data_IF_110167390320
#
_entry.id   IF_110167390320
#
_cell.length_a   1.000
_cell.length_b   1.000
_cell.length_c   1.000
_cell.angle_alpha   90.00
_cell.angle_beta   90.00
_cell.angle_gamma   90.00
#
_symmetry.space_group_name_H-M   'P 1'
#
loop_
_entity.id
_entity.type
_entity.pdbx_description
1 polymer ?
#
# COMPACT_ATOMS: atom_id res chain seq x y z
N UNK A 1 15.12 19.41 -0.14
CA UNK A 1 16.03 18.16 -0.50
C UNK A 1 15.89 17.21 0.06
N UNK A 2 14.50 16.84 -0.49
CA UNK A 2 14.11 15.27 0.08
C UNK A 2 12.77 14.51 -1.03
N UNK A 3 12.41 15.31 -2.05
CA UNK A 3 12.07 15.02 -3.36
C UNK A 3 12.33 13.98 -4.03
N UNK A 4 13.67 13.71 -3.68
CA UNK A 4 14.47 12.88 -4.99
C UNK A 4 14.39 11.03 -4.60
N UNK A 5 14.19 11.23 -3.35
CA UNK A 5 14.36 9.76 -2.91
C UNK A 5 12.79 9.17 -2.34
N UNK A 6 11.98 9.97 -2.23
CA UNK A 6 10.41 9.79 -1.90
C UNK A 6 10.23 9.65 -4.00
N UNK A 7 10.67 10.03 -4.88
CA UNK A 7 10.28 9.92 -6.84
C UNK A 7 10.84 8.72 -7.14
N UNK A 8 12.58 8.24 -6.69
CA UNK A 8 13.07 6.74 -6.74
C UNK A 8 12.03 6.11 -6.24
N UNK A 9 11.86 6.16 -5.08
CA UNK A 9 11.07 5.01 -4.25
C UNK A 9 9.80 4.81 -4.98
N UNK A 10 9.24 5.86 -5.00
CA UNK A 10 8.28 5.65 -6.09
C UNK A 10 7.71 4.98 -7.39
N UNK A 11 9.32 5.35 -7.98
CA UNK A 11 9.45 4.43 -9.32
C UNK A 11 9.64 3.02 -9.35
N UNK A 12 10.81 2.99 -8.22
CA UNK A 12 10.81 1.71 -7.99
C UNK A 12 9.63 0.79 -7.62
N UNK A 13 9.02 0.98 -6.84
CA UNK A 13 7.97 0.33 -6.36
C UNK A 13 7.24 0.83 -6.96
N UNK A 14 6.63 1.12 -7.88
CA UNK A 14 5.33 0.94 -8.95
C UNK A 14 5.97 0.04 -9.84
N UNK A 15 7.58 0.13 -10.38
CA UNK A 15 8.18 -0.97 -11.19
C UNK A 15 8.06 -2.52 -10.89
N UNK A 16 8.37 -2.45 -9.28
CA UNK A 16 8.02 -3.55 -8.72
C UNK A 16 6.51 -4.78 -8.90
N UNK A 17 5.65 -3.23 -8.47
CA UNK A 17 4.17 -3.65 -8.38
C UNK A 17 3.50 -4.25 -9.54
N UNK A 18 4.39 -3.39 -11.04
CA UNK A 18 4.13 -4.47 -11.97
C UNK A 18 4.39 -5.56 -12.58
N UNK A 19 5.62 -5.05 -12.40
CA UNK A 19 6.87 -6.64 -12.71
C UNK A 19 6.00 -8.05 -11.86
N UNK A 20 5.62 -8.06 -10.96
CA UNK A 20 4.82 -8.93 -10.42
C UNK A 20 3.87 -9.57 -10.99
N UNK A 21 3.51 -8.53 -11.69
CA UNK A 21 2.11 -9.32 -12.83
C UNK A 21 0.88 -9.87 -12.57
N UNK A 22 1.01 -9.88 -11.62
CA UNK A 22 0.02 -10.48 -10.94
C UNK A 22 -1.72 -9.12 -10.98
N UNK A 23 -1.64 -8.77 -11.72
CA UNK A 23 -3.29 -7.84 -12.55
C UNK A 23 -3.25 -6.75 -12.00
N UNK A 24 -1.82 -6.15 -11.55
CA UNK A 24 -1.83 -4.40 -10.96
C UNK A 24 -2.18 -4.04 -11.95
N UNK A 25 -2.98 -2.74 -12.41
CA UNK A 25 -2.87 -1.82 -13.25
C UNK A 25 -3.30 -0.68 -12.56
N UNK A 26 -2.14 -0.12 -13.34
CA UNK A 26 -1.65 1.46 -12.78
C UNK A 26 -3.06 2.57 -12.61
N UNK A 27 -3.00 3.40 -12.12
CA UNK A 27 -4.17 4.05 -12.04
C UNK A 27 -3.39 5.12 -12.59
N UNK A 28 -2.46 5.84 -11.46
CA UNK A 28 -2.25 7.07 -11.53
C UNK A 28 -0.95 7.60 -10.49
N UNK A 29 0.06 8.38 -10.16
CA UNK A 29 1.00 8.77 -9.38
C UNK A 29 0.66 10.24 -9.24
N UNK A 30 0.69 10.54 -7.57
CA UNK A 30 0.39 12.18 -6.83
C UNK A 30 -1.19 12.14 -7.47
N UNK A 31 -2.12 11.48 -6.89
CA UNK A 31 -3.39 11.03 -7.37
C UNK A 31 -4.28 12.21 -6.52
N UNK A 32 -4.62 13.15 -6.91
CA UNK A 32 -5.57 14.51 -6.41
C UNK A 32 -6.59 13.69 -6.23
N UNK A 33 -7.16 13.95 -4.77
CA UNK A 33 -8.17 13.10 -4.09
C UNK A 33 -9.19 15.07 -3.40
N UNK A 34 -10.24 14.93 -3.44
CA UNK A 34 -11.26 16.04 -2.26
C UNK A 34 -11.93 15.33 -1.14
N UNK A 35 -11.70 15.85 0.31
CA UNK A 35 -11.78 15.12 0.94
C UNK A 35 -12.72 16.54 1.62
N UNK A 36 -13.80 16.27 1.81
CA UNK A 36 -14.47 17.95 2.34
C UNK A 36 -14.02 18.92 1.65
N UNK A 37 -13.05 20.13 2.15
CA UNK A 37 -12.59 21.24 1.22
C UNK A 37 -11.32 20.95 1.08
N UNK A 38 -10.49 20.11 1.64
CA UNK A 38 -9.02 19.32 1.54
C UNK A 38 -8.49 18.98 0.51
N UNK A 39 -7.63 18.83 -0.43
CA UNK A 39 -7.04 18.35 -1.14
C UNK A 39 -5.69 17.82 -0.45
N UNK A 40 -6.10 16.13 -1.23
CA UNK A 40 -4.79 15.68 -0.21
C UNK A 40 -4.63 14.28 -1.75
N UNK A 41 -3.23 14.30 -1.76
CA UNK A 41 -2.89 13.35 -2.61
C UNK A 41 -2.44 12.03 -2.20
N UNK A 42 -2.81 11.01 -2.72
CA UNK A 42 -2.68 9.91 -2.88
C UNK A 42 -1.12 9.31 -3.54
N UNK A 43 -0.06 8.58 -2.94
CA UNK A 43 1.32 8.60 -3.69
C UNK A 43 1.18 7.60 -5.21
N UNK A 44 0.60 6.39 -4.55
CA UNK A 44 0.39 6.03 -5.64
C UNK A 44 -1.14 4.79 -5.81
N UNK A 45 -1.42 5.14 -7.15
CA UNK A 45 -3.17 4.31 -7.02
C UNK A 45 -3.55 2.97 -8.16
N UNK A 46 -3.38 1.82 -8.06
CA UNK A 46 -3.62 0.82 -8.84
C UNK A 46 -5.18 0.70 -8.97
N UNK A 47 -5.43 -0.41 -9.63
CA UNK A 47 -6.33 -1.40 -9.59
C UNK A 47 -6.26 -2.69 -9.77
N UNK A 48 -7.16 -3.48 -8.96
CA UNK A 48 -6.06 -4.71 -9.22
C UNK A 48 -7.46 -5.52 -10.04
N UNK A 49 -6.94 -6.28 -11.16
CA UNK A 49 -8.01 -7.00 -12.50
C UNK A 49 -8.49 -7.94 -11.61
N UNK A 50 -7.71 -9.29 -10.97
CA UNK A 50 -8.47 -10.23 -10.08
C UNK A 50 -9.63 -9.74 -9.08
N UNK A 51 -8.90 -8.96 -8.00
CA UNK A 51 -9.40 -8.95 -7.01
C UNK A 51 -10.74 -7.61 -7.44
N UNK A 52 -10.98 -7.10 -8.14
CA UNK A 52 -11.62 -6.27 -8.90
C UNK A 52 -11.48 -5.02 -7.65
N UNK A 53 -10.65 -4.47 -7.33
CA UNK A 53 -11.31 -3.64 -6.02
C UNK A 53 -9.83 -2.30 -6.56
N UNK A 54 -9.79 -1.45 -6.05
CA UNK A 54 -8.76 -0.43 -6.38
C UNK A 54 -7.57 -0.65 -4.80
N UNK A 55 -6.40 -0.34 -5.16
CA UNK A 55 -5.42 -0.25 -4.72
C UNK A 55 -4.51 1.05 -4.19
N UNK A 56 -5.32 1.68 -3.03
CA UNK A 56 -4.05 2.97 -3.25
C UNK A 56 -3.40 2.29 -2.05
N UNK A 57 -1.57 3.09 -2.27
CA UNK A 57 -0.02 3.20 -2.05
C UNK A 57 -0.12 4.03 -1.39
N UNK A 58 0.57 4.47 -0.20
CA UNK A 58 1.27 5.10 0.67
C UNK A 58 2.65 5.09 1.28
N UNK A 59 3.74 5.39 0.47
CA UNK A 59 4.50 5.64 0.95
C UNK A 59 5.70 6.30 1.83
N UNK A 60 6.33 5.75 2.74
CA UNK A 60 6.58 6.60 4.03
C UNK A 60 8.63 6.12 4.03
N UNK A 61 9.11 7.24 4.22
CA UNK A 61 10.99 6.45 4.31
C UNK A 61 11.34 6.66 5.66
N UNK A 62 10.45 6.87 6.65
CA UNK A 62 10.08 6.78 7.91
C UNK A 62 9.66 5.64 8.33
N UNK A 63 10.09 5.04 10.10
CA UNK A 63 9.33 4.14 10.81
C UNK A 63 7.63 4.64 10.68
N UNK A 64 6.88 3.47 10.62
CA UNK A 64 5.59 3.16 10.61
C UNK A 64 5.50 4.07 12.26
N UNK A 65 4.60 5.09 11.93
CA UNK A 65 3.25 5.77 13.02
C UNK A 65 2.43 5.40 12.77
N UNK A 66 1.39 5.27 14.23
CA UNK A 66 0.00 5.12 13.73
C UNK A 66 -0.62 5.49 13.20
N UNK A 67 -0.08 7.41 12.93
CA UNK A 67 -0.87 8.31 12.37
C UNK A 67 -1.26 8.14 10.72
N UNK A 68 -0.40 7.05 10.13
CA UNK A 68 -0.23 6.94 8.96
C UNK A 68 -1.68 5.80 8.33
N UNK A 69 -1.83 4.80 9.42
CA UNK A 69 -2.83 4.29 9.14
C UNK A 69 -4.02 5.07 8.86
N UNK A 70 -4.05 5.91 10.12
CA UNK A 70 -5.48 6.80 9.76
C UNK A 70 -5.62 7.59 8.30
N UNK A 71 -4.42 7.72 7.84
CA UNK A 71 -3.98 8.93 6.40
C UNK A 71 -4.55 7.54 5.27
N UNK A 72 -4.03 6.52 5.62
CA UNK A 72 -4.45 5.52 4.70
C UNK A 72 -5.75 5.48 4.43
N UNK A 73 -6.01 5.14 5.70
CA UNK A 73 -7.93 4.59 5.86
C UNK A 73 -9.04 6.05 5.14
N UNK A 74 -8.34 6.76 5.33
CA UNK A 74 -8.99 8.12 5.18
C UNK A 74 -9.46 7.81 3.02
N UNK A 75 -8.22 7.98 2.93
CA UNK A 75 -7.77 7.60 1.50
C UNK A 75 -8.63 6.14 0.64
N UNK A 76 -8.60 5.19 1.26
CA UNK A 76 -9.28 3.94 0.91
C UNK A 76 -11.18 4.55 0.88
N UNK A 77 -11.44 4.94 2.21
CA UNK A 77 -13.14 5.56 2.13
C UNK A 77 -12.96 6.60 1.25
N UNK A 78 -11.78 7.84 0.95
CA UNK A 78 -12.76 8.36 -0.38
C UNK A 78 -12.40 7.58 -1.43
N UNK A 79 -11.85 6.89 -1.95
CA UNK A 79 -11.86 5.93 -3.17
C UNK A 79 -13.09 5.39 -3.11
N UNK A 80 -13.73 4.63 -2.07
CA UNK A 80 -15.18 3.84 -2.27
C UNK A 80 -15.74 4.83 -2.38
N UNK A 81 -15.87 6.14 -1.92
CA UNK A 81 -17.05 6.79 -2.13
C UNK A 81 -17.23 7.79 -3.61
N UNK A 82 -15.69 7.77 -3.94
CA UNK A 82 -15.53 8.74 -5.61
C UNK A 82 -15.56 7.57 -6.40
N UNK A 83 -14.92 6.79 -6.41
CA UNK A 83 -14.36 6.18 -7.91
C UNK A 83 -14.96 4.48 -8.30
N UNK A 84 -15.19 4.16 -6.61
CA UNK A 84 -15.25 2.37 -6.78
C UNK A 84 -17.02 1.84 -7.41
N UNK A 85 -16.87 1.75 -8.03
CA UNK A 85 -18.28 1.05 -8.32
C UNK A 85 -18.94 0.15 -8.09
N UNK A 86 -19.96 -0.37 -7.88
CA UNK A 86 -21.43 -1.17 -7.05
C UNK A 86 -20.57 -2.63 -7.66
N UNK A 87 -19.84 -2.38 -8.88
CA UNK A 87 -19.06 -3.91 -8.74
C UNK A 87 -17.87 -4.16 -8.67
N UNK A 88 -17.08 -3.29 -8.17
CA UNK A 88 -15.88 -3.55 -7.34
C UNK A 88 -16.27 -3.84 -6.23
N UNK A 89 -14.97 -4.45 -5.29
CA UNK A 89 -15.32 -4.98 -4.31
C UNK A 89 -14.25 -3.89 -3.53
N UNK A 90 -14.05 -3.86 -2.22
CA UNK A 90 -13.52 -2.68 -1.09
C UNK A 90 -12.23 -2.29 -1.64
N UNK A 91 -12.14 -1.00 -1.71
CA UNK A 91 -10.37 -0.56 -1.90
C UNK A 91 -9.64 -1.33 -1.00
N UNK A 92 -8.52 -1.57 -1.52
CA UNK A 92 -7.31 -2.01 -0.41
C UNK A 92 -6.59 -0.70 -0.05
N UNK A 93 -5.87 -0.29 0.90
CA UNK A 93 -4.91 0.18 1.32
C UNK A 93 -3.64 -0.40 1.83
N UNK A 94 -2.37 0.06 0.90
CA UNK A 94 -1.03 -0.71 1.32
C UNK A 94 -0.19 0.88 1.83
N UNK A 95 -0.08 0.16 2.75
CA UNK A 95 1.57 1.22 3.30
C UNK A 95 2.75 0.33 3.48
N UNK A 96 3.64 1.11 2.84
CA UNK A 96 4.85 1.05 2.46
C UNK A 96 5.74 2.11 3.56
N UNK A 97 6.51 1.23 4.05
CA UNK A 97 7.00 2.02 5.19
C UNK A 97 8.32 1.05 5.57
N UNK A 98 9.47 2.40 5.82
CA UNK A 98 11.13 1.87 5.58
C UNK A 98 11.54 0.72 6.60
N UNK A 99 10.67 0.95 8.02
CA UNK A 99 10.62 0.19 8.99
C UNK A 99 9.61 -0.32 9.87
N UNK A 100 9.27 -1.29 10.39
CA UNK A 100 7.90 -1.04 11.35
C UNK A 100 8.27 -2.02 12.50
N UNK A 101 7.10 -1.29 13.51
CA UNK A 101 7.39 -2.50 14.99
C UNK A 101 6.44 -3.04 15.06
N UNK A 102 6.47 -4.48 14.66
CA UNK A 102 5.50 -4.99 14.53
C UNK A 102 4.01 -5.24 15.65
N UNK A 103 4.29 -4.80 16.06
CA UNK A 103 3.52 -4.61 17.90
C UNK A 103 2.77 -3.32 17.69
N UNK A 104 3.52 -2.57 17.33
CA UNK A 104 2.31 -1.16 16.87
C UNK A 104 1.77 -1.13 15.65
N UNK A 105 2.40 -2.31 14.50
CA UNK A 105 1.79 -2.26 13.38
C UNK A 105 0.18 -2.72 13.55
N UNK A 106 0.63 -3.75 14.27
CA UNK A 106 -0.87 -4.49 14.48
C UNK A 106 -1.71 -3.81 16.03
N UNK A 107 -1.45 -3.31 16.56
CA UNK A 107 -2.55 -2.27 17.17
C UNK A 107 -3.28 -1.29 15.93
N UNK A 108 -2.22 -0.62 15.19
CA UNK A 108 -2.66 0.13 14.25
C UNK A 108 -3.84 -0.37 13.25
N UNK A 109 -3.35 -1.38 12.96
CA UNK A 109 -4.29 -2.65 11.82
C UNK A 109 -5.12 -3.03 12.45
N UNK A 110 -5.89 -3.55 14.11
CA UNK A 110 -6.55 -3.36 14.94
C UNK A 110 -7.90 -2.53 14.91
N UNK A 111 -7.34 -1.26 15.18
CA UNK A 111 -7.79 0.07 15.19
C UNK A 111 -8.65 0.18 14.17
N UNK A 112 -7.85 -0.19 12.76
CA UNK A 112 -8.64 -0.03 11.29
C UNK A 112 -9.88 -0.82 11.45
N UNK A 113 -10.36 0.14 10.45
CA UNK A 113 -11.74 -0.99 9.88
C UNK A 113 -11.50 -0.61 8.57
N UNK A 114 -11.22 0.13 7.69
CA UNK A 114 -10.59 -0.49 6.50
C UNK A 114 -9.64 -1.45 6.32
N UNK A 115 -9.43 -1.94 4.96
CA UNK A 115 -8.93 -3.73 4.93
C UNK A 115 -7.51 -2.73 4.16
N UNK A 116 -6.35 -2.73 5.21
CA UNK A 116 -5.29 -2.46 4.93
C UNK A 116 -4.34 -3.40 5.01
N UNK A 117 -3.10 -3.50 4.23
CA UNK A 117 -2.23 -3.78 4.49
C UNK A 117 -0.74 -2.93 5.15
N UNK A 118 0.02 -3.46 5.87
CA UNK A 118 1.64 -3.06 6.08
C UNK A 118 2.43 -4.02 5.59
N UNK A 119 3.65 -3.23 4.76
CA UNK A 119 4.64 -3.72 4.84
C UNK A 119 5.68 -2.75 5.07
N UNK A 120 7.07 -3.25 5.14
CA UNK A 120 8.34 -2.65 5.53
C UNK A 120 8.73 -3.01 4.01
N UNK A 121 9.84 -2.03 3.49
CA UNK A 121 10.04 -1.99 2.46
C UNK A 121 12.29 -1.65 3.10
N UNK A 122 12.53 -2.78 2.40
CA UNK A 122 14.45 -2.91 2.61
C UNK A 122 14.77 -2.27 1.44
N UNK A 123 15.02 -0.94 2.06
CA UNK A 123 15.44 0.53 1.20
C UNK A 123 17.44 -0.38 0.21
N UNK A 124 18.19 -1.22 0.86
CA UNK A 124 18.71 -2.45 0.74
C UNK A 124 18.42 -3.02 -0.95
N UNK A 125 16.84 -3.26 -1.16
CA UNK A 125 16.50 -4.22 -1.93
C UNK A 125 16.01 -3.18 -3.59
N UNK A 126 15.53 -2.23 -3.20
CA UNK A 126 15.56 -1.18 -3.93
C UNK A 126 16.66 -0.49 -4.85
N UNK A 127 17.75 -0.74 -4.13
CA UNK A 127 18.52 -0.16 -4.84
C UNK A 127 19.31 -1.28 -5.55
N UNK A 128 20.15 -0.73 -6.71
CA UNK A 128 20.32 -2.03 -7.76
C UNK A 128 21.47 -2.63 -7.31
N UNK A 129 21.94 -3.91 -7.46
CA UNK A 129 22.60 -4.97 -6.59
C UNK A 129 24.26 -5.02 -6.84
N UNK A 130 24.33 -4.42 -5.78
CA UNK A 130 25.60 -5.04 -5.57
C UNK A 130 24.91 -5.79 -4.23
N UNK A 131 23.60 -5.57 -3.85
CA UNK A 131 23.06 -6.60 -2.85
C UNK A 131 22.17 -7.53 -3.17
N UNK A 132 22.02 -8.89 -3.98
CA UNK A 132 21.24 -9.07 -4.34
C UNK A 132 20.84 -10.30 -3.32
N UNK A 133 19.71 -10.66 -2.92
CA UNK A 133 19.36 -11.46 -2.30
C UNK A 133 18.30 -12.06 -1.01
N UNK A 134 17.07 -12.01 -1.37
CA UNK A 134 16.15 -12.57 -0.34
C UNK A 134 15.36 -11.28 0.57
N UNK A 135 14.25 -11.23 -0.72
CA UNK A 135 12.95 -11.02 0.09
C UNK A 135 12.14 -11.95 -0.07
N UNK A 136 11.29 -12.04 0.87
CA UNK A 136 9.81 -13.08 1.04
C UNK A 136 9.28 -13.09 -0.20
N UNK A 137 8.18 -13.80 -1.22
CA UNK A 137 7.68 -13.71 -2.12
C UNK A 137 6.04 -12.92 -2.17
N UNK A 138 5.12 -12.62 -2.21
CA UNK A 138 3.77 -12.26 -2.53
C UNK A 138 2.68 -13.19 -2.07
N UNK A 139 3.51 -14.75 -2.76
CA UNK A 139 3.37 -16.26 -2.03
C UNK A 139 3.10 -15.92 -0.62
N UNK A 140 4.14 -16.08 0.01
CA UNK A 140 4.40 -15.77 1.33
C UNK A 140 3.35 -14.86 2.36
N UNK A 141 2.61 -13.68 1.83
CA UNK A 141 2.34 -12.70 2.47
C UNK A 141 0.67 -13.30 1.66
N UNK A 142 0.32 -13.71 1.08
CA UNK A 142 -1.29 -14.55 0.49
C UNK A 142 -1.66 -15.83 1.39
N UNK A 143 -0.46 -16.47 1.82
CA UNK A 143 -1.12 -17.83 2.48
C UNK A 143 -0.92 -17.49 4.07
N UNK A 144 -0.46 -16.35 4.41
CA UNK A 144 -0.87 -16.34 6.36
C UNK A 144 -2.12 -15.47 6.38
N UNK A 145 -2.76 -14.92 5.14
CA UNK A 145 -3.67 -14.01 5.38
C UNK A 145 -4.92 -15.16 4.92
N UNK A 146 -4.96 -16.14 4.29
CA UNK A 146 -5.95 -17.33 4.16
C UNK A 146 -5.77 -18.42 5.52
N UNK A 147 -4.56 -17.93 6.53
CA UNK A 147 -5.05 -18.77 7.42
C UNK A 147 -5.69 -18.09 8.43
N UNK A 148 -5.99 -16.97 8.92
CA UNK A 148 -6.56 -16.14 9.80
C UNK A 148 -8.43 -16.38 9.36
N UNK A 149 -8.19 -16.90 8.29
CA UNK A 149 -10.23 -17.01 7.57
C UNK A 149 -10.31 -18.37 8.51
N UNK A 150 -9.76 -19.21 9.09
CA UNK A 150 -10.36 -20.56 8.86
C UNK A 150 -9.92 -21.28 10.39
N UNK A 151 -9.98 -21.04 11.55
CA UNK A 151 -10.07 -21.18 12.98
C UNK A 151 -11.85 -21.10 13.73
N UNK A 152 -12.23 -22.27 12.86
CA UNK A 152 -14.04 -22.39 14.22
C UNK A 152 -14.73 -21.47 14.06
#
# INVERSE_FOLDING_TARGET
MQTYTEDALTTNITKFLLELGQGFAFVGRQVPIMVGSKEMFIDLLFYHLELRCYVVVELKVTELEPSYIGQLGVYVAAINHQRKKETDNETIGLMICKTKDDVVAQYALEASREPIGISEYNLSNILPKEYKSNLPSIEEIEQEVRAIDGEE
#
